data_IF_516878042464
#
_entry.id   IF_516878042464
#
_cell.length_a   1.000
_cell.length_b   1.000
_cell.length_c   1.000
_cell.angle_alpha   90.00
_cell.angle_beta   90.00
_cell.angle_gamma   90.00
#
_symmetry.space_group_name_H-M   'P 1'
#
loop_
_entity.id
_entity.type
_entity.pdbx_description
1 polymer ?
#
# COMPACT_ATOMS: atom_id res chain seq x y z
N UNK A 1 41.20 -12.55 -40.11
CA UNK A 1 41.14 -11.26 -39.67
C UNK A 1 40.11 -11.28 -39.17
N UNK A 2 40.56 -10.54 -37.27
CA UNK A 2 39.23 -10.55 -36.33
C UNK A 2 38.68 -9.73 -36.82
N UNK A 3 37.37 -9.51 -35.84
CA UNK A 3 35.71 -8.68 -36.16
C UNK A 3 36.02 -7.11 -35.26
N UNK A 4 35.01 -6.64 -35.54
CA UNK A 4 34.88 -5.74 -34.22
C UNK A 4 33.20 -5.10 -34.77
N UNK A 5 32.71 -5.53 -33.12
CA UNK A 5 31.55 -5.05 -33.01
C UNK A 5 30.99 -3.68 -33.08
N UNK A 6 30.03 -2.67 -32.80
CA UNK A 6 28.85 -1.69 -32.37
C UNK A 6 28.43 -1.78 -31.27
N UNK A 7 28.48 -2.03 -30.50
CA UNK A 7 27.94 -1.68 -29.30
C UNK A 7 27.08 -0.13 -29.44
N UNK A 8 26.17 0.75 -29.39
CA UNK A 8 25.75 1.57 -28.82
C UNK A 8 24.61 2.21 -28.10
N UNK A 9 24.90 2.42 -26.65
CA UNK A 9 24.18 2.94 -25.64
C UNK A 9 22.87 3.71 -26.12
N UNK A 10 21.88 2.81 -25.91
CA UNK A 10 20.63 3.84 -25.80
C UNK A 10 20.07 3.63 -24.20
N UNK A 11 21.18 4.09 -23.00
CA UNK A 11 20.12 4.06 -21.98
C UNK A 11 20.60 5.67 -20.92
N UNK A 12 20.85 6.62 -21.74
CA UNK A 12 20.65 7.82 -21.57
C UNK A 12 19.69 9.13 -21.82
N UNK A 13 18.77 8.59 -22.76
CA UNK A 13 17.60 9.41 -22.97
C UNK A 13 16.71 9.56 -21.97
N UNK A 14 16.48 8.81 -20.90
CA UNK A 14 15.00 8.50 -20.49
C UNK A 14 15.31 9.59 -18.59
N UNK A 15 16.50 9.89 -17.98
CA UNK A 15 16.57 10.72 -17.20
C UNK A 15 16.64 11.92 -17.64
N UNK A 16 16.19 12.84 -18.72
CA UNK A 16 16.45 14.32 -18.61
C UNK A 16 14.72 14.64 -18.88
N UNK A 17 13.93 14.18 -18.89
CA UNK A 17 12.39 14.22 -19.39
C UNK A 17 11.70 14.49 -18.07
N UNK A 18 12.15 14.11 -17.04
CA UNK A 18 11.11 14.16 -15.65
C UNK A 18 12.17 15.72 -14.70
N UNK A 19 12.77 16.21 -15.23
CA UNK A 19 13.72 17.38 -14.53
C UNK A 19 12.73 19.07 -15.12
N UNK A 20 11.73 18.89 -15.35
CA UNK A 20 11.36 20.37 -15.74
C UNK A 20 10.26 20.15 -15.06
N UNK A 21 9.69 20.84 -14.08
CA UNK A 21 8.68 21.29 -13.64
C UNK A 21 8.31 21.28 -12.19
N UNK A 22 9.49 22.02 -11.35
CA UNK A 22 8.95 22.69 -10.17
C UNK A 22 10.22 23.52 -10.04
N UNK A 23 9.83 25.03 -10.25
CA UNK A 23 11.03 25.95 -9.34
C UNK A 23 10.05 27.15 -9.52
N UNK A 24 9.27 27.47 -8.04
CA UNK A 24 9.56 28.69 -8.14
C UNK A 24 9.26 29.42 -6.45
N UNK A 25 9.94 29.81 -5.79
CA UNK A 25 9.95 30.60 -4.59
C UNK A 25 10.41 29.46 -3.82
N UNK A 26 11.25 29.87 -2.39
CA UNK A 26 11.72 31.09 -1.88
C UNK A 26 12.86 31.49 -1.37
N UNK A 27 13.59 31.93 -1.07
CA UNK A 27 15.07 32.39 -0.68
C UNK A 27 14.55 33.31 -0.06
N UNK A 28 15.27 33.52 0.96
CA UNK A 28 15.50 34.38 2.19
C UNK A 28 16.35 34.22 3.36
N UNK A 29 17.19 34.79 4.11
CA UNK A 29 18.37 34.66 4.32
C UNK A 29 18.51 34.85 5.92
N UNK A 30 19.89 34.11 6.86
CA UNK A 30 20.38 34.21 7.73
C UNK A 30 20.07 34.68 9.07
N UNK A 31 20.44 35.11 10.17
CA UNK A 31 21.78 33.91 10.14
C UNK A 31 22.04 33.18 11.75
N UNK A 32 23.11 32.80 12.04
CA UNK A 32 23.62 31.57 12.73
C UNK A 32 23.69 32.23 14.52
N UNK A 33 23.71 31.62 14.84
CA UNK A 33 24.65 31.57 16.35
C UNK A 33 24.59 30.47 17.18
N UNK A 34 26.31 30.21 17.17
CA UNK A 34 26.67 29.31 17.90
C UNK A 34 27.04 29.62 18.81
N UNK A 35 27.01 28.41 20.36
CA UNK A 35 27.75 28.56 21.62
C UNK A 35 27.61 26.97 22.00
N UNK A 36 29.28 27.40 22.08
CA UNK A 36 29.48 25.64 22.77
C UNK A 36 29.60 25.61 24.57
N UNK A 37 29.88 24.54 24.97
CA UNK A 37 30.82 24.22 26.05
C UNK A 37 29.80 24.39 27.29
N UNK A 38 29.65 23.27 27.99
CA UNK A 38 30.44 22.63 29.27
C UNK A 38 29.71 21.40 29.82
N UNK A 39 30.89 20.10 30.17
CA UNK A 39 30.86 19.51 31.63
C UNK A 39 30.59 19.66 32.78
N UNK A 40 29.15 18.98 33.16
CA UNK A 40 29.30 18.88 34.60
C UNK A 40 28.78 17.37 35.23
N UNK A 41 29.19 17.25 35.94
CA UNK A 41 29.78 15.48 36.65
C UNK A 41 28.58 15.08 37.08
N UNK A 42 28.27 13.67 37.29
CA UNK A 42 27.74 12.97 38.32
C UNK A 42 27.59 12.82 39.80
N UNK A 43 26.90 12.39 40.53
CA UNK A 43 27.03 12.26 41.79
C UNK A 43 25.23 12.31 42.25
N UNK A 44 24.15 11.87 43.16
CA UNK A 44 24.28 10.43 43.98
C UNK A 44 22.97 10.39 43.93
N UNK A 45 22.76 9.15 44.50
CA UNK A 45 21.63 8.86 45.82
C UNK A 45 20.23 9.75 46.06
N UNK A 46 19.48 8.08 46.16
CA UNK A 46 18.70 7.67 46.80
C UNK A 46 17.13 8.30 47.93
N UNK A 47 16.43 8.69 47.20
CA UNK A 47 14.48 8.67 48.23
C UNK A 47 13.94 7.80 47.53
N UNK A 48 13.30 6.67 48.25
CA UNK A 48 12.12 6.23 47.42
C UNK A 48 10.99 7.12 48.26
N UNK A 49 9.64 6.71 47.10
CA UNK A 49 8.47 6.84 47.46
C UNK A 49 7.81 6.10 47.02
N UNK A 50 7.25 4.84 47.61
CA UNK A 50 5.57 4.24 46.97
C UNK A 50 4.74 4.70 46.48
N UNK A 51 4.17 4.24 45.67
CA UNK A 51 2.47 4.28 45.45
C UNK A 51 1.94 4.95 44.52
N UNK A 52 1.44 5.23 43.40
CA UNK A 52 0.45 5.95 42.62
C UNK A 52 0.02 4.46 42.43
N UNK A 53 -1.43 4.37 42.45
CA UNK A 53 -1.91 3.79 41.46
C UNK A 53 -2.21 4.09 39.91
N UNK A 54 -2.19 2.94 39.67
CA UNK A 54 -1.92 3.36 37.85
C UNK A 54 -3.59 3.52 37.60
N UNK A 55 -3.55 4.85 36.78
CA UNK A 55 -5.07 5.35 37.41
C UNK A 55 -5.87 4.75 35.80
N UNK A 56 -6.98 4.52 35.85
CA UNK A 56 -7.82 3.71 34.80
C UNK A 56 -6.99 4.34 33.58
N UNK A 57 -6.34 3.09 32.74
CA UNK A 57 -6.33 3.00 31.24
C UNK A 57 -7.30 3.68 30.67
N UNK A 58 -7.03 4.78 30.05
CA UNK A 58 -7.87 5.24 28.44
C UNK A 58 -7.86 4.01 27.76
N UNK A 59 -9.22 3.53 28.04
CA UNK A 59 -9.50 2.25 27.13
C UNK A 59 -9.65 3.05 25.54
N UNK A 60 -8.73 3.13 24.78
CA UNK A 60 -8.33 3.85 23.47
C UNK A 60 -9.68 2.97 22.70
N UNK A 61 -10.96 4.28 22.75
CA UNK A 61 -11.73 3.82 22.15
C UNK A 61 -11.87 2.75 20.80
N UNK A 62 -12.63 2.09 20.47
CA UNK A 62 -12.17 1.06 19.80
C UNK A 62 -12.65 2.00 18.25
N UNK A 63 -11.39 1.59 17.61
CA UNK A 63 -11.52 2.06 16.43
C UNK A 63 -12.23 1.10 15.23
N UNK A 64 -13.27 1.83 14.74
CA UNK A 64 -14.23 0.99 13.49
C UNK A 64 -13.47 1.00 12.42
N UNK A 65 -13.30 -0.32 11.41
CA UNK A 65 -12.59 -0.43 10.19
C UNK A 65 -14.25 -0.57 9.10
N UNK A 66 -13.73 0.47 8.36
CA UNK A 66 -14.77 0.69 7.37
C UNK A 66 -14.70 0.40 5.87
N UNK A 67 -15.45 -0.56 5.02
CA UNK A 67 -14.73 -0.49 3.38
C UNK A 67 -15.91 0.01 3.04
N UNK A 68 -15.08 1.49 2.00
CA UNK A 68 -15.89 2.35 0.65
C UNK A 68 -16.57 1.30 -0.02
N UNK A 69 -17.91 2.02 -0.05
CA UNK A 69 -18.86 1.73 -1.09
C UNK A 69 -19.97 2.56 -1.91
N UNK A 70 -18.96 4.05 -1.92
CA UNK A 70 -19.37 5.36 -2.39
C UNK A 70 -18.80 5.37 -4.26
N UNK A 71 -17.76 4.55 -4.36
CA UNK A 71 -17.02 4.78 -5.46
C UNK A 71 -17.26 3.60 -6.55
N UNK A 72 -18.37 2.66 -6.16
CA UNK A 72 -19.11 2.04 -7.19
C UNK A 72 -17.76 0.75 -7.24
N UNK A 73 -17.93 0.14 -5.86
CA UNK A 73 -16.93 -0.89 -5.24
C UNK A 73 -17.74 -2.27 -6.34
N UNK A 74 -16.89 -3.38 -6.93
CA UNK A 74 -17.32 -3.87 -8.14
C UNK A 74 -18.15 -5.20 -6.63
N UNK A 75 -17.65 -5.64 -5.94
CA UNK A 75 -17.65 -6.99 -4.97
C UNK A 75 -17.94 -6.13 -3.08
N UNK A 76 -18.73 -6.84 -2.79
CA UNK A 76 -19.23 -6.23 -1.76
C UNK A 76 -18.79 -7.16 -0.42
N UNK A 77 -18.42 -6.10 0.24
CA UNK A 77 -18.14 -6.83 1.53
C UNK A 77 -18.66 -7.12 2.20
N UNK A 78 -19.75 -7.14 2.54
CA UNK A 78 -21.02 -7.99 3.31
C UNK A 78 -21.69 -9.70 2.23
N UNK A 79 -21.69 -9.40 1.37
CA UNK A 79 -22.27 -10.54 0.18
C UNK A 79 -21.58 -11.51 -0.14
N UNK A 80 -22.03 -13.02 0.04
CA UNK A 80 -20.90 -14.10 0.32
C UNK A 80 -20.80 -14.73 -1.03
N UNK A 81 -20.56 -13.69 -2.40
CA UNK A 81 -20.66 -14.61 -3.57
C UNK A 81 -18.90 -14.66 -3.39
N UNK A 82 -18.51 -15.44 -4.60
CA UNK A 82 -17.36 -16.17 -4.59
C UNK A 82 -16.43 -14.81 -5.12
N UNK A 83 -16.86 -14.30 -5.35
CA UNK A 83 -15.91 -12.78 -5.67
C UNK A 83 -16.15 -11.56 -4.38
N UNK A 84 -17.10 -11.15 -3.93
CA UNK A 84 -17.31 -10.98 -2.46
C UNK A 84 -16.35 -10.83 -1.66
N UNK A 85 -16.18 -10.08 -0.92
CA UNK A 85 -15.14 -10.07 0.27
C UNK A 85 -15.11 -10.25 2.31
N UNK A 86 -16.57 -11.19 2.22
CA UNK A 86 -17.46 -11.75 3.35
C UNK A 86 -16.23 -12.07 4.20
N UNK A 87 -15.36 -13.36 3.39
CA UNK A 87 -14.44 -13.76 4.48
C UNK A 87 -13.43 -13.11 4.75
N UNK A 88 -12.82 -11.89 4.01
CA UNK A 88 -11.99 -10.76 4.64
C UNK A 88 -12.68 -10.18 5.67
N UNK A 89 -13.79 -9.60 5.47
CA UNK A 89 -14.77 -8.59 6.50
C UNK A 89 -14.65 -9.47 7.52
N UNK A 90 -14.69 -10.95 7.66
CA UNK A 90 -14.91 -11.77 9.02
C UNK A 90 -13.80 -11.70 9.51
N UNK A 91 -12.28 -11.79 9.03
CA UNK A 91 -11.17 -11.97 9.38
C UNK A 91 -11.08 -10.47 10.22
N UNK A 92 -11.32 -9.48 9.85
CA UNK A 92 -11.05 -8.40 10.40
C UNK A 92 -12.13 -8.24 11.77
N UNK A 93 -13.18 -8.45 11.29
CA UNK A 93 -14.21 -8.68 12.71
C UNK A 93 -13.97 -9.43 13.98
N UNK A 94 -13.23 -10.76 13.33
CA UNK A 94 -12.73 -11.84 14.16
C UNK A 94 -11.15 -11.89 14.70
N UNK A 95 -11.01 -10.13 14.63
CA UNK A 95 -9.27 -9.82 14.67
C UNK A 95 -8.82 -9.88 16.30
N UNK A 96 -9.93 -9.33 16.77
CA UNK A 96 -10.14 -9.19 18.43
C UNK A 96 -11.58 -8.68 19.38
N UNK A 97 -11.58 -8.66 20.54
CA UNK A 97 -12.90 -7.92 20.98
C UNK A 97 -13.02 -7.20 20.48
N UNK A 98 -14.15 -6.42 20.18
CA UNK A 98 -15.00 -4.84 19.95
C UNK A 98 -14.21 -4.34 19.15
N UNK A 99 -14.08 -5.23 17.82
CA UNK A 99 -13.58 -4.78 16.67
C UNK A 99 -15.19 -4.32 16.03
N UNK A 100 -15.14 -3.03 15.55
CA UNK A 100 -16.25 -2.89 14.76
C UNK A 100 -15.77 -2.66 13.61
N UNK A 101 -16.74 -3.33 12.23
CA UNK A 101 -16.20 -3.29 11.18
C UNK A 101 -18.07 -2.75 10.11
N UNK A 102 -17.54 -1.93 9.12
CA UNK A 102 -18.91 -1.33 8.73
C UNK A 102 -18.64 -0.86 7.14
N UNK A 103 -19.56 -0.11 6.95
CA UNK A 103 -19.79 0.10 4.97
C UNK A 103 -19.85 1.94 5.40
N UNK A 104 -18.84 2.37 4.01
CA UNK A 104 -19.34 4.01 3.95
C UNK A 104 -20.34 3.87 2.68
N UNK A 105 -21.33 4.58 2.11
CA UNK A 105 -21.86 4.45 0.95
C UNK A 105 -21.80 6.03 0.45
N UNK A 106 -21.78 6.85 1.40
CA UNK A 106 -21.46 8.37 1.36
C UNK A 106 -20.06 9.33 0.94
N UNK A 107 -20.11 9.88 0.62
CA UNK A 107 -19.20 11.03 -0.17
C UNK A 107 -18.07 10.88 1.39
N UNK A 108 -16.63 10.87 1.05
CA UNK A 108 -15.34 10.52 1.66
C UNK A 108 -15.41 11.81 2.22
N UNK A 109 -15.37 12.23 3.65
CA UNK A 109 -15.23 13.46 4.27
C UNK A 109 -14.89 13.64 5.22
N UNK A 110 -14.21 14.06 6.15
CA UNK A 110 -13.44 14.50 7.51
C UNK A 110 -14.60 13.89 8.95
N UNK A 111 -16.20 14.52 8.39
CA UNK A 111 -16.79 13.67 9.52
C UNK A 111 -17.64 12.15 9.06
N UNK A 112 -17.31 11.56 7.82
CA UNK A 112 -17.69 10.22 7.67
C UNK A 112 -16.16 9.56 8.01
N UNK A 113 -15.06 10.16 8.64
CA UNK A 113 -13.98 9.41 8.86
C UNK A 113 -13.65 9.51 10.47
N UNK A 114 -14.56 9.92 11.04
CA UNK A 114 -14.18 10.63 12.24
C UNK A 114 -14.93 9.28 13.10
N UNK A 115 -13.73 9.07 14.14
CA UNK A 115 -13.79 7.39 15.41
C UNK A 115 -13.02 6.32 14.01
N UNK A 116 -13.07 6.24 13.02
CA UNK A 116 -12.41 5.41 12.00
C UNK A 116 -11.19 4.74 12.18
N UNK A 117 -10.61 3.95 12.39
CA UNK A 117 -9.36 3.78 12.71
C UNK A 117 -8.75 3.08 11.47
N UNK A 118 -9.41 1.98 10.36
CA UNK A 118 -9.01 1.55 9.11
C UNK A 118 -9.96 2.03 7.96
N UNK A 119 -9.62 2.33 6.95
CA UNK A 119 -10.61 2.50 5.74
C UNK A 119 -9.68 2.00 4.60
N UNK A 120 -10.83 1.04 4.17
CA UNK A 120 -10.50 -0.19 3.47
C UNK A 120 -10.98 0.77 1.71
N UNK A 121 -10.74 0.46 0.49
CA UNK A 121 -10.79 0.94 -0.28
C UNK A 121 -10.78 -0.73 -1.30
N UNK A 122 -12.14 -1.56 -1.70
CA UNK A 122 -11.45 -2.30 -2.02
C UNK A 122 -12.20 -2.60 -3.83
N UNK A 123 -11.53 -2.56 -4.75
CA UNK A 123 -12.07 -2.26 -6.17
C UNK A 123 -13.17 -1.89 -6.72
N UNK A 124 -12.85 0.04 -6.35
CA UNK A 124 -13.67 1.22 -6.72
C UNK A 124 -13.69 1.29 -8.40
N UNK A 125 -14.69 1.17 -9.17
CA UNK A 125 -15.12 1.29 -10.52
C UNK A 125 -14.93 2.95 -10.68
N UNK A 126 -15.07 3.74 -9.65
CA UNK A 126 -14.97 5.54 -10.07
C UNK A 126 -13.98 5.63 -9.51
N UNK A 127 -13.09 7.12 -9.51
CA UNK A 127 -12.23 7.95 -8.86
C UNK A 127 -12.70 8.57 -7.88
N UNK A 128 -12.00 9.19 -7.36
CA UNK A 128 -11.76 9.90 -5.89
C UNK A 128 -11.31 11.36 -6.04
N UNK A 129 -12.49 12.52 -5.71
CA UNK A 129 -12.45 13.73 -6.01
C UNK A 129 -11.26 14.19 -5.30
N UNK A 130 -10.66 15.18 -5.67
CA UNK A 130 -9.66 16.25 -5.26
C UNK A 130 -9.76 16.23 -3.84
N UNK A 131 -10.92 16.59 -3.12
CA UNK A 131 -11.53 16.81 -1.81
C UNK A 131 -11.46 15.54 -0.96
N UNK A 132 -11.99 14.49 -1.53
CA UNK A 132 -12.02 12.95 -1.06
C UNK A 132 -10.84 12.58 -0.80
N UNK A 133 -9.99 12.88 -1.48
CA UNK A 133 -8.44 12.26 -1.63
C UNK A 133 -7.62 13.31 -0.46
N UNK A 134 -8.03 14.53 -0.86
CA UNK A 134 -7.25 15.40 0.32
C UNK A 134 -7.61 14.65 1.81
N UNK A 135 -9.27 14.56 2.19
CA UNK A 135 -9.69 13.95 3.45
C UNK A 135 -8.97 12.71 3.73
N UNK A 136 -8.78 11.93 3.28
CA UNK A 136 -8.47 10.74 3.07
C UNK A 136 -6.47 10.74 3.49
N UNK A 137 -6.10 11.67 2.66
CA UNK A 137 -4.78 11.76 2.73
C UNK A 137 -4.47 12.46 4.86
N UNK A 138 -5.08 13.24 5.28
CA UNK A 138 -5.41 13.77 6.39
C UNK A 138 -5.74 12.89 7.32
N UNK A 139 -6.53 12.16 7.27
CA UNK A 139 -6.82 11.21 7.71
C UNK A 139 -5.87 10.02 8.09
N UNK A 140 -5.23 9.58 6.79
CA UNK A 140 -3.86 9.06 7.39
C UNK A 140 -2.48 9.46 7.95
N UNK A 141 -2.42 11.22 7.94
CA UNK A 141 -1.64 11.66 8.63
C UNK A 141 -1.75 11.89 10.00
N UNK A 142 -2.82 11.71 10.20
CA UNK A 142 -3.50 12.02 11.85
C UNK A 142 -3.73 10.52 12.36
N UNK A 143 -3.20 9.43 11.90
CA UNK A 143 -2.77 7.76 12.64
C UNK A 143 -4.18 7.17 12.08
N UNK A 144 -4.84 7.21 10.90
CA UNK A 144 -6.27 6.64 10.11
C UNK A 144 -4.83 5.89 9.11
N UNK A 145 -5.53 4.31 9.03
CA UNK A 145 -4.64 3.25 7.86
C UNK A 145 -5.68 3.06 7.11
N UNK A 146 -5.15 2.94 5.67
CA UNK A 146 -5.42 2.70 4.19
C UNK A 146 -5.28 1.57 3.82
N UNK A 147 -6.26 0.65 3.32
CA UNK A 147 -5.89 0.02 2.34
C UNK A 147 -6.57 0.22 0.88
N UNK A 148 -5.84 0.07 -0.33
CA UNK A 148 -6.56 0.02 -1.48
C UNK A 148 -6.31 -1.02 -2.22
N UNK A 149 -7.10 -1.89 -2.77
CA UNK A 149 -6.93 -2.91 -3.27
C UNK A 149 -7.67 -2.49 -4.33
N UNK A 150 -6.75 -3.00 -5.67
CA UNK A 150 -7.05 -2.34 -6.91
C UNK A 150 -7.14 -3.33 -8.32
N UNK A 151 -8.54 -3.39 -8.73
CA UNK A 151 -9.21 -3.83 -9.96
C UNK A 151 -8.52 -3.42 -11.02
N UNK A 152 -9.22 -2.20 -11.50
CA UNK A 152 -8.51 -1.37 -12.59
C UNK A 152 -8.00 -0.45 -12.13
N UNK A 153 -6.37 0.16 -12.91
CA UNK A 153 -5.71 1.60 -12.15
C UNK A 153 -6.54 2.68 -12.44
N UNK A 154 -7.12 3.53 -13.49
CA UNK A 154 -7.67 5.18 -13.74
C UNK A 154 -8.45 5.15 -12.16
N UNK A 155 -9.01 4.45 -11.49
CA UNK A 155 -10.24 5.33 -10.28
C UNK A 155 -9.37 5.51 -9.08
N UNK A 156 -7.88 4.63 -9.10
CA UNK A 156 -7.13 4.87 -7.59
C UNK A 156 -6.12 5.52 -7.63
N UNK A 157 -5.90 6.20 -8.92
CA UNK A 157 -4.27 6.32 -9.38
C UNK A 157 -3.89 7.93 -8.87
N UNK A 158 -4.83 8.93 -9.21
CA UNK A 158 -4.67 10.07 -8.48
C UNK A 158 -4.50 9.82 -6.84
N UNK A 159 -5.58 9.13 -6.36
CA UNK A 159 -5.53 9.07 -4.81
C UNK A 159 -3.98 8.18 -3.92
N UNK A 160 -3.54 7.43 -5.30
CA UNK A 160 -2.20 6.35 -4.45
C UNK A 160 -1.38 7.53 -4.42
N UNK A 161 -1.15 8.31 -5.27
CA UNK A 161 -0.23 9.10 -5.80
C UNK A 161 0.14 9.83 -4.99
N UNK A 162 -1.04 10.72 -4.02
CA UNK A 162 -0.89 11.55 -3.01
C UNK A 162 -0.28 10.51 -1.97
N UNK A 163 0.17 9.77 -1.80
CA UNK A 163 0.82 8.25 -0.93
C UNK A 163 1.90 7.88 -1.22
N UNK A 164 2.80 8.63 -3.05
CA UNK A 164 3.72 8.28 -3.13
C UNK A 164 4.01 6.81 -3.60
N UNK A 165 2.59 6.62 -4.17
CA UNK A 165 2.56 4.93 -5.05
C UNK A 165 2.19 5.32 -6.51
N UNK A 166 2.79 5.24 -7.35
CA UNK A 166 2.17 5.29 -9.38
C UNK A 166 1.69 4.16 -9.71
N UNK A 167 0.39 4.12 -10.04
CA UNK A 167 0.22 2.69 -10.40
C UNK A 167 0.47 2.26 -11.81
N UNK A 168 0.63 1.39 -12.58
CA UNK A 168 0.62 1.03 -13.90
C UNK A 168 -0.89 1.48 -14.86
N UNK A 169 -0.50 1.53 -16.11
CA UNK A 169 -1.62 1.17 -16.68
C UNK A 169 -1.89 0.44 -17.40
N UNK A 170 -0.92 -0.73 -17.61
CA UNK A 170 -0.82 -1.97 -18.04
C UNK A 170 -0.82 -2.77 -17.06
N UNK A 171 -1.67 -4.25 -17.48
CA UNK A 171 -1.51 -5.14 -16.97
C UNK A 171 -0.34 -6.20 -16.25
N UNK A 172 0.47 -6.78 -15.37
CA UNK A 172 1.49 -6.74 -15.51
C UNK A 172 1.27 -8.66 -15.61
N UNK A 173 2.39 -9.11 -16.22
CA UNK A 173 2.03 -10.85 -16.41
C UNK A 173 3.96 -11.07 -16.58
N UNK A 174 3.94 -12.42 -15.95
CA UNK A 174 4.78 -13.26 -15.28
C UNK A 174 5.65 -14.57 -16.11
N UNK A 175 6.48 -14.93 -16.35
CA UNK A 175 7.15 -16.05 -16.87
C UNK A 175 6.86 -17.34 -15.81
N UNK A 176 7.61 -17.24 -14.36
CA UNK A 176 7.94 -17.92 -13.41
C UNK A 176 6.71 -17.86 -12.49
N UNK A 177 6.26 -18.98 -11.70
CA UNK A 177 5.53 -19.56 -10.96
C UNK A 177 3.48 -19.24 -11.24
N UNK A 178 3.53 -19.59 -12.64
CA UNK A 178 2.48 -19.18 -13.39
C UNK A 178 1.15 -20.41 -12.92
N UNK A 179 -0.15 -19.55 -12.36
CA UNK A 179 -1.16 -20.57 -11.80
C UNK A 179 -2.02 -20.63 -13.25
N UNK A 180 -2.53 -22.08 -13.70
CA UNK A 180 -3.24 -22.69 -14.42
C UNK A 180 -2.34 -22.11 -15.94
N UNK A 181 -1.25 -22.10 -15.63
CA UNK A 181 -0.38 -21.84 -17.36
C UNK A 181 -0.65 -20.21 -18.07
N UNK A 182 -1.33 -19.45 -16.97
CA UNK A 182 -1.83 -18.16 -17.91
C UNK A 182 -0.51 -17.24 -17.08
N UNK A 183 0.07 -16.06 -17.90
CA UNK A 183 0.40 -14.90 -17.79
C UNK A 183 0.36 -14.45 -16.63
N UNK A 184 -0.69 -13.47 -16.59
CA UNK A 184 -1.32 -12.57 -15.91
C UNK A 184 -1.94 -13.06 -14.48
N UNK A 185 -1.94 -14.62 -14.07
CA UNK A 185 -2.44 -15.08 -13.10
C UNK A 185 -0.70 -16.43 -12.55
N UNK A 186 -0.74 -15.58 -11.41
CA UNK A 186 1.09 -16.13 -10.61
C UNK A 186 1.09 -15.90 -9.25
N UNK A 187 2.20 -16.93 -8.81
CA UNK A 187 2.60 -16.50 -7.54
C UNK A 187 3.60 -15.77 -6.99
N UNK A 188 3.46 -14.27 -6.10
CA UNK A 188 4.39 -13.46 -6.23
C UNK A 188 5.32 -13.94 -4.82
N UNK A 189 6.81 -14.29 -4.94
CA UNK A 189 7.62 -15.02 -3.97
C UNK A 189 8.45 -13.85 -3.82
N UNK A 190 8.99 -13.34 -3.96
CA UNK A 190 9.95 -12.00 -3.83
C UNK A 190 9.19 -10.99 -2.89
N UNK A 191 9.81 -10.86 -1.61
CA UNK A 191 9.17 -10.17 -0.20
C UNK A 191 10.77 -9.40 0.00
N UNK A 192 10.38 -8.03 0.26
CA UNK A 192 11.15 -6.83 1.61
C UNK A 192 10.67 -7.52 2.71
N UNK A 193 11.92 -7.40 3.35
CA UNK A 193 11.93 -7.31 4.71
C UNK A 193 10.66 -6.09 5.60
N UNK A 194 9.41 -6.93 6.17
CA UNK A 194 8.65 -6.40 5.97
C UNK A 194 7.50 -6.70 6.72
N UNK A 195 6.90 -6.41 7.71
CA UNK A 195 5.71 -6.99 9.08
C UNK A 195 4.37 -7.90 7.71
N UNK A 196 4.36 -7.14 6.86
CA UNK A 196 3.58 -7.69 6.22
C UNK A 196 3.86 -9.08 5.20
N UNK A 197 4.94 -9.13 5.27
CA UNK A 197 5.75 -10.13 4.41
C UNK A 197 6.33 -11.70 5.30
N UNK A 198 6.12 -11.11 6.42
CA UNK A 198 6.16 -11.98 7.86
C UNK A 198 5.68 -13.57 7.69
N UNK A 199 7.00 -14.58 7.54
CA UNK A 199 6.47 -15.93 7.32
C UNK A 199 5.70 -16.24 6.02
N UNK A 200 5.61 -15.67 4.85
CA UNK A 200 4.88 -15.48 3.33
C UNK A 200 5.78 -16.62 2.64
N UNK A 201 5.34 -17.40 2.05
CA UNK A 201 6.18 -18.51 0.85
C UNK A 201 5.52 -17.80 -0.28
N UNK A 202 4.43 -17.27 -0.40
CA UNK A 202 3.82 -16.98 -1.74
C UNK A 202 2.46 -16.56 -1.64
N UNK A 203 2.18 -15.13 -2.47
CA UNK A 203 0.67 -14.93 -2.62
C UNK A 203 0.10 -15.02 -3.99
N UNK A 204 -0.68 -15.40 -4.14
CA UNK A 204 -1.38 -15.49 -5.55
C UNK A 204 -2.15 -14.33 -5.74
N UNK A 205 -1.92 -14.04 -7.17
CA UNK A 205 -2.41 -12.77 -8.01
C UNK A 205 -3.29 -13.19 -9.25
N UNK A 206 -3.83 -12.53 -9.39
CA UNK A 206 -5.31 -12.87 -10.70
C UNK A 206 -5.28 -11.96 -11.49
N UNK A 207 -4.09 -11.31 -12.68
CA UNK A 207 -4.58 -10.08 -13.39
C UNK A 207 -4.14 -8.66 -12.73
N UNK A 208 -3.37 -8.89 -11.94
CA UNK A 208 -2.27 -7.31 -11.18
C UNK A 208 -2.05 -6.29 -12.00
N UNK A 209 -1.89 -5.57 -11.14
CA UNK A 209 -1.09 -4.22 -12.47
C UNK A 209 -0.09 -4.22 -11.58
N UNK A 210 1.12 -3.05 -11.80
CA UNK A 210 2.12 -2.98 -11.10
C UNK A 210 2.33 -1.60 -10.81
N UNK A 211 3.07 -1.18 -9.44
CA UNK A 211 3.12 -0.16 -8.84
C UNK A 211 4.78 -0.11 -8.95
N UNK A 212 5.15 1.85 -8.56
CA UNK A 212 6.66 2.20 -8.53
C UNK A 212 6.14 3.10 -7.10
N UNK A 213 6.83 2.45 -6.38
CA UNK A 213 6.92 3.27 -4.78
C UNK A 213 7.88 4.96 -5.52
N UNK A 214 7.62 5.76 -4.75
CA UNK A 214 7.95 6.91 -4.68
C UNK A 214 7.90 7.74 -3.38
N UNK A 215 8.74 9.18 -3.32
CA UNK A 215 8.84 10.11 -2.35
C UNK A 215 8.84 9.41 -1.18
N UNK A 216 9.33 8.04 -0.44
CA UNK A 216 9.43 7.39 0.32
C UNK A 216 8.50 6.03 0.83
N UNK A 217 7.82 6.52 -0.11
CA UNK A 217 6.76 4.84 -0.44
C UNK A 217 7.80 3.65 -0.41
N UNK A 218 7.25 2.41 -0.09
CA UNK A 218 8.60 1.30 -0.55
C UNK A 218 7.64 0.22 -0.99
N UNK A 219 8.58 -0.50 -1.85
CA UNK A 219 7.90 -1.79 -1.92
C UNK A 219 7.89 -2.99 -1.50
N UNK A 220 6.96 -3.98 -1.32
CA UNK A 220 6.76 -5.26 0.07
C UNK A 220 7.10 -6.50 -0.60
N UNK A 221 5.89 -6.52 -1.93
CA UNK A 221 6.26 -7.70 -2.71
C UNK A 221 6.10 -6.91 -4.09
N UNK A 222 7.07 -8.37 -5.01
CA UNK A 222 7.80 -7.61 -6.05
C UNK A 222 7.69 -8.57 -7.00
N UNK A 223 7.39 -8.94 -8.56
CA UNK A 223 7.49 -9.74 -9.53
C UNK A 223 8.50 -10.20 -9.05
N UNK A 224 9.01 -11.15 -10.31
CA UNK A 224 10.84 -11.54 -10.93
C UNK A 224 11.19 -10.76 -11.90
N UNK A 225 12.24 -10.48 -12.43
CA UNK A 225 12.85 -9.90 -13.28
C UNK A 225 12.89 -10.23 -14.67
N UNK A 226 11.66 -11.29 -14.65
CA UNK A 226 11.10 -11.87 -15.70
C UNK A 226 10.23 -11.53 -16.50
N UNK A 227 8.99 -11.13 -15.35
CA UNK A 227 7.84 -10.15 -15.49
C UNK A 227 7.87 -9.47 -16.62
N UNK A 228 6.80 -8.79 -17.81
CA UNK A 228 6.30 -7.55 -18.63
C UNK A 228 5.16 -7.03 -18.39
N UNK A 229 4.96 -5.78 -18.78
CA UNK A 229 4.38 -5.38 -19.03
C UNK A 229 3.55 -5.34 -20.19
N UNK A 230 1.94 -6.09 -20.63
CA UNK A 230 1.39 -6.37 -21.27
C UNK A 230 0.32 -4.74 -21.98
N UNK A 231 1.65 -4.41 -23.02
CA UNK A 231 0.83 -2.84 -23.49
C UNK A 231 0.00 -2.74 -24.45
N UNK A 232 -0.45 -3.95 -24.97
CA UNK A 232 -1.82 -4.41 -26.04
C UNK A 232 -2.63 -5.34 -25.53
N UNK A 233 -2.69 -5.54 -24.17
CA UNK A 233 -3.62 -6.46 -23.47
C UNK A 233 -4.12 -7.95 -23.97
N UNK A 234 -2.68 -8.41 -24.93
CA UNK A 234 -3.39 -9.66 -25.42
C UNK A 234 -2.24 -10.94 -24.81
N UNK A 235 -1.74 -10.57 -23.30
CA UNK A 235 -1.52 -11.65 -22.41
C UNK A 235 -0.20 -12.49 -23.06
N UNK A 236 0.18 -11.92 -24.04
CA UNK A 236 1.32 -13.03 -25.02
C UNK A 236 2.48 -11.88 -24.92
N UNK A 237 3.86 -12.86 -24.38
CA UNK A 237 4.84 -11.43 -24.47
C UNK A 237 5.73 -10.97 -26.24
N UNK A 238 5.36 -10.12 -26.61
CA UNK A 238 5.96 -9.11 -27.87
C UNK A 238 7.58 -8.84 -27.55
N UNK A 239 8.21 -8.47 -28.55
CA UNK A 239 9.69 -8.43 -28.73
C UNK A 239 9.21 -6.50 -28.85
N UNK A 240 9.67 -5.63 -27.92
CA UNK A 240 9.76 -4.38 -27.58
C UNK A 240 8.83 -3.63 -26.02
N UNK A 241 8.12 -5.15 -25.64
CA UNK A 241 7.33 -5.07 -24.61
C UNK A 241 8.49 -4.80 -23.08
N UNK A 242 8.32 -4.11 -22.09
CA UNK A 242 9.03 -3.71 -21.42
C UNK A 242 9.79 -4.85 -20.14
N UNK A 243 10.74 -5.81 -19.84
CA UNK A 243 10.73 -6.36 -19.19
C UNK A 243 11.24 -5.68 -17.73
N UNK A 244 10.77 -5.68 -16.78
CA UNK A 244 11.30 -5.47 -15.79
C UNK A 244 10.76 -6.08 -14.17
N UNK A 245 11.26 -5.37 -13.06
CA UNK A 245 10.90 -6.04 -11.62
C UNK A 245 9.69 -4.65 -11.26
N UNK A 246 8.66 -5.32 -10.97
CA UNK A 246 7.40 -4.42 -10.97
C UNK A 246 6.93 -5.06 -9.29
N UNK A 247 6.45 -3.59 -8.69
CA UNK A 247 6.11 -3.68 -7.08
C UNK A 247 4.65 -4.41 -7.37
N UNK A 248 4.10 -5.44 -6.41
CA UNK A 248 2.66 -5.51 -7.01
C UNK A 248 2.04 -5.49 -5.16
N UNK A 249 2.87 -5.03 -4.06
CA UNK A 249 2.22 -4.75 -3.14
C UNK A 249 3.70 -3.47 -2.55
N UNK A 250 3.04 -2.07 -2.35
CA UNK A 250 3.90 -1.06 -2.05
C UNK A 250 3.15 -0.41 -0.50
N UNK A 251 3.84 0.15 0.37
CA UNK A 251 3.78 0.64 1.82
C UNK A 251 3.96 1.93 1.77
N UNK A 252 3.39 2.94 2.41
CA UNK A 252 3.63 4.14 3.35
C UNK A 252 3.14 4.50 4.18
N UNK A 253 4.25 4.56 5.60
CA UNK A 253 4.12 5.39 6.85
C UNK A 253 3.88 7.08 6.80
N UNK A 254 2.68 7.25 6.90
CA UNK A 254 2.97 9.24 7.22
C UNK A 254 2.12 9.90 7.88
N UNK A 255 2.60 10.44 8.68
CA UNK A 255 2.46 11.28 9.75
C UNK A 255 2.24 9.74 10.93
N UNK A 256 1.43 9.99 11.64
CA UNK A 256 1.18 8.78 12.69
C UNK A 256 0.58 7.44 11.53
N UNK A 257 -0.19 7.55 10.74
CA UNK A 257 -0.23 6.67 9.40
C UNK A 257 0.21 5.46 8.57
N UNK A 258 -0.66 4.95 8.19
CA UNK A 258 0.21 4.03 7.11
C UNK A 258 -1.10 3.59 5.95
N UNK A 259 -0.55 3.35 4.69
CA UNK A 259 -1.08 2.99 3.42
C UNK A 259 -0.33 1.54 3.01
N UNK A 260 -1.61 0.44 3.03
CA UNK A 260 -1.02 -0.32 2.04
C UNK A 260 -1.49 0.17 0.71
N UNK A 261 -1.28 -0.32 -0.58
CA UNK A 261 -1.69 -0.60 -1.57
C UNK A 261 -1.55 -1.81 -2.48
N UNK A 262 -1.91 -2.66 -2.89
CA UNK A 262 -2.08 -3.76 -3.22
C UNK A 262 -3.02 -3.94 -4.60
N UNK A 263 -1.96 -4.19 -5.53
CA UNK A 263 -1.96 -4.54 -7.19
C UNK A 263 -3.05 -4.99 -7.60
N UNK A 264 -3.61 -5.51 -6.95
CA UNK A 264 -5.30 -6.62 -7.24
C UNK A 264 -5.66 -6.42 -6.16
N UNK A 265 -7.29 -7.22 -6.30
CA UNK A 265 -8.07 -6.95 -5.33
C UNK A 265 -8.79 -8.51 -5.19
N UNK A 266 -8.11 -9.52 -6.16
CA UNK A 266 -8.77 -10.58 -6.46
C UNK A 266 -7.74 -11.95 -4.55
N UNK A 267 -7.08 -11.22 -4.01
CA UNK A 267 -6.28 -11.81 -3.05
C UNK A 267 -7.19 -12.22 -2.12
N UNK A 268 -8.14 -10.97 -2.21
CA UNK A 268 -8.76 -10.98 -0.76
C UNK A 268 -10.29 -11.51 -1.19
N UNK A 269 -10.49 -11.95 -1.90
CA UNK A 269 -12.15 -12.05 -2.44
C UNK A 269 -12.20 -13.45 -2.15
N UNK A 270 -13.43 -14.27 -1.55
CA UNK A 270 -13.88 -15.20 -1.15
C UNK A 270 -13.55 -16.71 -1.66
N UNK A 271 -13.11 -16.60 -3.18
CA UNK A 271 -12.69 -17.52 -3.97
C UNK A 271 -10.92 -17.86 -3.77
N UNK A 272 -10.65 -16.52 -3.75
CA UNK A 272 -8.84 -16.73 -3.69
C UNK A 272 -8.17 -16.28 -2.39
N UNK A 273 -8.77 -15.73 -1.33
CA UNK A 273 -8.68 -15.90 -0.03
C UNK A 273 -7.49 -16.32 0.46
N UNK A 274 -7.92 -18.27 -0.32
CA UNK A 274 -7.32 -19.20 0.70
C UNK A 274 -6.05 -19.53 -0.26
N UNK A 275 -5.70 -19.01 -1.30
CA UNK A 275 -4.77 -19.39 -2.34
C UNK A 275 -3.42 -19.07 -1.84
N UNK A 276 -2.61 -19.63 -1.98
CA UNK A 276 -1.17 -19.95 -1.57
C UNK A 276 -1.02 -19.20 0.26
N UNK A 277 -0.48 -18.24 0.13
CA UNK A 277 -0.56 -17.32 1.68
C UNK A 277 -1.71 -16.17 1.54
N UNK A 278 -1.99 -15.91 1.10
CA UNK A 278 -3.57 -14.62 0.68
C UNK A 278 -3.95 -14.41 2.23
N UNK A 279 -4.58 -15.27 2.82
CA UNK A 279 -5.26 -15.56 3.88
C UNK A 279 -4.37 -14.58 5.31
N UNK A 280 -2.72 -15.61 4.96
CA UNK A 280 -2.20 -14.79 5.74
C UNK A 280 -1.46 -13.56 5.27
N UNK A 281 -1.15 -12.91 4.40
CA UNK A 281 -1.24 -11.62 3.95
C UNK A 281 -2.58 -10.43 4.34
N UNK A 282 -3.99 -11.05 4.56
CA UNK A 282 -4.73 -10.02 5.39
C UNK A 282 -4.62 -10.32 6.80
N UNK A 283 -4.17 -11.51 7.26
CA UNK A 283 -3.77 -11.30 8.65
C UNK A 283 -2.75 -10.67 8.98
N UNK A 284 -1.44 -10.57 8.37
CA UNK A 284 -0.36 -9.47 8.66
C UNK A 284 -0.50 -8.17 8.56
N UNK A 285 -1.42 -7.61 7.65
CA UNK A 285 -2.25 -6.40 6.91
C UNK A 285 -3.32 -5.59 8.08
N UNK A 286 -3.47 -6.75 9.01
CA UNK A 286 -5.10 -6.18 10.27
C UNK A 286 -3.79 -6.31 10.97
N UNK A 287 -2.83 -6.72 11.88
CA UNK A 287 -1.57 -6.96 12.47
C UNK A 287 -0.80 -5.74 12.25
N UNK A 288 -0.43 -5.44 11.55
CA UNK A 288 0.78 -4.42 10.95
C UNK A 288 -0.30 -2.91 11.54
N UNK A 289 -1.69 -2.80 10.79
CA UNK A 289 -2.60 -1.77 11.27
C UNK A 289 -2.81 -1.28 12.49
N UNK A 290 -2.99 -2.37 13.35
CA UNK A 290 -2.91 -2.34 14.98
C UNK A 290 -1.70 -1.95 15.35
N UNK A 291 -0.72 -2.05 15.43
CA UNK A 291 0.71 -1.70 15.79
C UNK A 291 0.48 -0.27 15.92
N UNK A 292 1.48 0.35 16.77
CA UNK A 292 1.36 1.83 16.87
C UNK A 292 2.81 1.81 17.13
#
# INVERSE_FOLDING_TARGET
>A
MRPTATFLRASSAFKTALRLISVLALAAAFPLFSADIAHARAGEALFGKAGQPAGPGLTAKARKTVFDLSHSEIFSPIRAGELDYSSFYSLIRDSGTGVEVGVNEGPVTTESLKGVGTYIIAGPARGFSPDEAAALKAFVERGGNLLVLLHISPPVASLTHEFGIIVSNFVICERAGLIGGKPQDFLVTKFAAHPLASGLKGIAVYGTWGLLPVNGASPVAMTSKAAWADLDRNREFNEGEPVEEFAIIAVRELGAGKVVVVADDAPFQNRFINDADNRKLAENIIRWFKQR
#
